data_IF_237020534592
#
_entry.id   IF_237020534592
#
_cell.length_a   1.000
_cell.length_b   1.000
_cell.length_c   1.000
_cell.angle_alpha   90.00
_cell.angle_beta   90.00
_cell.angle_gamma   90.00
#
_symmetry.space_group_name_H-M   'P 1'
#
loop_
_entity.id
_entity.type
_entity.pdbx_description
1 polymer ?
#
# COMPACT_ATOMS: atom_id res chain seq x y z
N UNK A 1 -24.01 27.27 -9.45
CA UNK A 1 -22.94 27.84 -8.69
C UNK A 1 -21.54 26.64 -7.62
N UNK A 2 -21.14 25.76 -8.59
CA UNK A 2 -20.34 24.89 -8.54
C UNK A 2 -18.82 25.04 -7.70
N UNK A 3 -18.65 24.89 -6.21
CA UNK A 3 -17.59 24.88 -5.43
C UNK A 3 -15.97 24.28 -6.48
N UNK A 4 -15.93 24.37 -6.52
CA UNK A 4 -14.19 23.52 -6.71
C UNK A 4 -13.68 23.91 -5.69
N UNK A 5 -13.68 23.10 -4.80
CA UNK A 5 -12.47 23.35 -3.67
C UNK A 5 -11.58 22.18 -3.75
N UNK A 6 -10.96 22.16 -4.68
CA UNK A 6 -9.57 20.96 -4.95
C UNK A 6 -8.60 21.99 -4.05
N UNK A 7 -8.43 21.87 -2.88
CA UNK A 7 -7.26 22.06 -1.76
C UNK A 7 -6.52 20.96 -1.90
N UNK A 8 -5.70 21.21 -3.57
CA UNK A 8 -4.25 20.03 -3.78
C UNK A 8 -3.02 20.79 -2.63
N UNK A 9 -3.24 19.61 -1.60
CA UNK A 9 -2.29 20.01 -0.65
C UNK A 9 -0.80 19.81 -1.39
N UNK A 10 0.13 20.65 -1.33
CA UNK A 10 0.86 20.95 -1.95
C UNK A 10 1.91 19.78 -1.58
N UNK A 11 1.87 18.45 -2.39
CA UNK A 11 3.23 17.77 -1.75
C UNK A 11 4.50 17.77 -1.60
N UNK A 12 4.64 17.87 -0.60
CA UNK A 12 5.92 18.67 -0.33
C UNK A 12 7.45 17.21 -0.43
N UNK A 13 8.10 17.86 -1.75
CA UNK A 13 8.75 17.13 -2.26
C UNK A 13 9.89 16.74 -1.70
N UNK A 14 9.87 15.93 -0.43
CA UNK A 14 11.48 15.32 0.20
C UNK A 14 12.72 15.18 -0.83
N UNK A 15 13.67 15.66 -1.20
CA UNK A 15 14.60 15.63 -1.88
C UNK A 15 16.28 15.33 -0.65
N UNK A 16 16.98 14.16 -1.36
CA UNK A 16 18.06 13.25 -0.32
C UNK A 16 19.53 13.54 -1.46
N UNK A 17 20.09 13.63 -0.48
CA UNK A 17 21.25 12.98 -1.03
C UNK A 17 21.48 11.61 -1.37
N UNK A 18 22.37 10.80 -1.72
CA UNK A 18 22.75 9.37 -2.11
C UNK A 18 23.19 9.09 -0.82
N UNK A 19 24.21 9.71 0.30
CA UNK A 19 24.45 9.48 1.06
C UNK A 19 23.63 9.34 2.23
N UNK A 20 22.81 10.19 2.27
CA UNK A 20 21.93 10.16 2.93
C UNK A 20 20.64 9.10 3.02
N UNK A 21 19.83 8.78 2.02
CA UNK A 21 19.43 7.93 1.66
C UNK A 21 20.14 6.32 2.01
N UNK A 22 21.37 6.58 1.36
CA UNK A 22 22.42 4.91 2.01
C UNK A 22 21.96 4.98 3.60
N UNK A 23 22.31 6.33 4.27
CA UNK A 23 22.08 5.73 5.87
C UNK A 23 20.42 5.36 6.44
N UNK A 24 19.51 6.26 5.81
CA UNK A 24 18.29 6.07 6.27
C UNK A 24 17.94 4.63 5.61
N UNK A 25 18.26 4.18 4.36
CA UNK A 25 17.47 2.58 4.62
C UNK A 25 18.56 1.82 5.10
N UNK A 26 19.94 2.07 5.48
CA UNK A 26 20.70 0.84 5.69
C UNK A 26 21.81 0.24 4.29
N UNK A 27 21.97 0.66 3.68
CA UNK A 27 22.24 0.39 2.44
C UNK A 27 23.39 0.21 2.28
N UNK A 28 24.05 0.36 1.23
CA UNK A 28 25.45 1.03 0.57
C UNK A 28 25.09 2.01 -0.03
N UNK A 29 26.13 3.31 -0.36
CA UNK A 29 25.81 4.03 -1.79
C UNK A 29 25.90 3.67 -2.88
N UNK A 30 26.49 2.67 -3.13
CA UNK A 30 26.89 1.53 -4.23
C UNK A 30 25.15 0.92 -5.24
N UNK A 31 25.00 0.57 -3.53
CA UNK A 31 23.55 0.16 -3.85
C UNK A 31 22.41 0.91 -4.71
N UNK A 32 22.55 2.22 -4.05
CA UNK A 32 21.28 3.71 -4.73
C UNK A 32 21.81 3.58 -5.68
N UNK A 33 23.61 4.13 -6.03
CA UNK A 33 23.98 3.87 -7.13
C UNK A 33 23.93 2.98 -8.29
N UNK A 34 23.70 1.50 -8.13
CA UNK A 34 23.19 1.14 -8.75
C UNK A 34 21.67 1.11 -9.32
N UNK A 35 20.42 1.43 -8.63
CA UNK A 35 19.52 1.71 -8.46
C UNK A 35 19.10 3.03 -9.59
N UNK A 36 19.86 3.49 -9.21
CA UNK A 36 20.23 5.02 -10.08
C UNK A 36 20.00 4.37 -11.52
N UNK A 37 21.39 4.01 -11.79
CA UNK A 37 21.49 3.50 -12.97
C UNK A 37 20.66 2.29 -14.09
N UNK A 38 19.95 1.98 -13.24
CA UNK A 38 18.96 0.46 -13.37
C UNK A 38 17.66 1.21 -13.48
N UNK A 39 17.60 2.58 -13.36
CA UNK A 39 16.59 3.51 -13.43
C UNK A 39 15.28 2.88 -12.89
N UNK A 40 15.58 2.67 -11.74
CA UNK A 40 14.44 2.18 -10.60
C UNK A 40 13.63 3.61 -9.61
N UNK A 41 15.00 4.85 -9.68
CA UNK A 41 14.69 5.75 -8.54
C UNK A 41 14.68 6.65 -9.76
N UNK A 42 13.71 7.78 -9.52
CA UNK A 42 13.70 8.98 -10.12
C UNK A 42 14.54 10.17 -9.04
N UNK A 43 15.55 10.73 -10.01
CA UNK A 43 16.24 11.48 -9.45
C UNK A 43 16.50 13.49 -10.19
N UNK A 44 17.07 14.47 -10.02
CA UNK A 44 17.25 15.58 -10.42
C UNK A 44 18.52 15.64 -9.76
N UNK A 45 19.64 16.53 -10.90
CA UNK A 45 20.52 17.01 -10.33
C UNK A 45 20.78 18.44 -10.31
N UNK A 46 21.11 18.69 -9.19
CA UNK A 46 21.42 20.22 -8.77
C UNK A 46 22.77 21.08 -8.34
N UNK A 47 23.26 21.70 -9.40
CA UNK A 47 24.59 21.88 -8.64
C UNK A 47 25.95 20.59 -8.82
N UNK A 48 25.34 19.91 -9.69
CA UNK A 48 26.61 18.53 -10.08
C UNK A 48 26.43 17.42 -9.06
N UNK A 49 25.59 17.67 -8.13
CA UNK A 49 24.83 16.56 -6.88
C UNK A 49 23.77 15.85 -7.36
N UNK A 50 23.54 14.82 -7.08
CA UNK A 50 22.12 14.19 -7.19
C UNK A 50 21.27 14.43 -5.93
N UNK A 51 20.10 14.42 -6.70
CA UNK A 51 18.52 15.03 -5.61
C UNK A 51 17.62 13.77 -5.82
N UNK A 52 17.96 12.84 -4.98
CA UNK A 52 16.68 11.55 -5.28
C UNK A 52 15.14 12.14 -4.82
N UNK A 53 14.72 11.38 -5.43
CA UNK A 53 13.04 11.71 -4.85
C UNK A 53 12.52 10.58 -3.32
N UNK A 54 12.19 11.24 -2.39
CA UNK A 54 12.32 10.38 -1.25
C UNK A 54 11.30 9.18 -1.43
N UNK A 55 10.21 9.39 -2.35
CA UNK A 55 8.97 9.01 -2.23
C UNK A 55 9.35 7.60 -3.59
N UNK A 56 10.30 7.84 -4.41
CA UNK A 56 10.82 6.55 -5.31
C UNK A 56 11.87 5.94 -4.34
N UNK A 57 12.15 6.22 -4.13
CA UNK A 57 12.97 5.00 -2.97
C UNK A 57 12.54 4.63 -2.29
N UNK A 58 11.76 4.89 -1.12
CA UNK A 58 10.73 4.46 -0.50
C UNK A 58 10.00 3.18 -1.34
N UNK A 59 9.41 3.40 -2.58
CA UNK A 59 8.59 2.48 -3.50
C UNK A 59 9.92 1.46 -3.96
N UNK A 60 10.77 1.88 -4.03
CA UNK A 60 11.87 0.63 -4.46
C UNK A 60 12.56 -0.06 -3.36
N UNK A 61 13.01 0.94 -1.70
CA UNK A 61 12.81 -0.51 -0.87
C UNK A 61 12.23 -1.38 -0.21
N UNK A 62 10.70 -1.15 -0.67
CA UNK A 62 9.64 -2.29 -0.55
C UNK A 62 9.78 -3.32 -1.54
N UNK A 63 9.97 -3.06 -3.08
CA UNK A 63 9.85 -4.04 -4.35
C UNK A 63 10.63 -4.74 -4.10
N UNK A 64 12.57 -4.33 -3.36
CA UNK A 64 13.46 -5.03 -3.18
C UNK A 64 13.67 -5.98 -1.90
N UNK A 65 13.04 -6.90 -1.53
CA UNK A 65 13.25 -8.00 -0.21
C UNK A 65 14.55 -7.69 0.52
N UNK A 66 15.50 -8.00 -0.24
CA UNK A 66 17.13 -7.49 0.61
C UNK A 66 17.00 -6.21 1.08
N UNK A 67 16.92 -5.18 0.43
CA UNK A 67 16.61 -4.03 0.95
C UNK A 67 15.74 -3.65 1.94
N UNK A 68 14.36 -4.12 1.84
CA UNK A 68 13.52 -4.06 2.85
C UNK A 68 14.04 -4.65 4.05
N UNK A 69 14.72 -5.62 4.01
CA UNK A 69 15.32 -6.51 5.23
C UNK A 69 16.59 -5.80 5.90
N UNK A 70 17.26 -5.14 5.17
CA UNK A 70 18.19 -3.54 5.29
C UNK A 70 17.96 -2.31 5.73
N UNK A 71 16.49 -2.11 5.67
CA UNK A 71 16.20 -0.67 6.38
C UNK A 71 15.13 -1.15 7.66
N UNK A 72 14.40 -2.84 7.77
CA UNK A 72 14.12 -2.61 8.58
C UNK A 72 15.25 -2.69 9.71
N UNK A 73 16.46 -3.64 9.62
CA UNK A 73 17.47 -3.92 10.63
C UNK A 73 18.32 -3.02 10.77
N UNK A 74 18.86 -2.54 9.90
CA UNK A 74 19.93 -1.54 9.61
C UNK A 74 19.55 0.02 9.38
N UNK A 75 18.38 0.42 8.80
CA UNK A 75 18.29 1.44 7.97
C UNK A 75 16.60 2.17 9.67
N UNK A 76 16.19 2.89 9.02
CA UNK A 76 14.88 3.65 9.81
C UNK A 76 14.39 2.83 10.82
N UNK A 77 14.01 1.56 10.04
CA UNK A 77 12.93 0.91 10.63
C UNK A 77 13.48 0.01 11.91
N UNK A 78 14.57 0.56 12.60
CA UNK A 78 15.25 0.27 13.45
C UNK A 78 14.74 0.63 14.57
N UNK A 79 13.92 2.00 14.46
CA UNK A 79 13.71 3.07 15.45
C UNK A 79 11.95 3.54 15.01
N UNK A 80 11.20 2.16 14.18
CA UNK A 80 10.28 2.36 14.32
C UNK A 80 9.54 1.22 14.43
N UNK A 81 9.00 1.07 15.60
CA UNK A 81 8.26 -0.04 16.21
C UNK A 81 6.69 -0.30 15.69
N UNK A 82 6.21 0.57 15.28
CA UNK A 82 4.79 0.57 14.36
C UNK A 82 5.40 0.01 13.31
N UNK A 83 6.20 -0.91 12.72
CA UNK A 83 6.41 -1.35 11.12
C UNK A 83 6.44 -2.81 11.42
N UNK A 84 7.01 -3.14 12.92
CA UNK A 84 7.04 -4.40 13.16
C UNK A 84 5.94 -5.06 13.69
N UNK A 85 4.91 -4.94 13.61
CA UNK A 85 3.36 -5.37 13.91
C UNK A 85 3.39 -6.44 12.95
N UNK A 86 3.90 -8.05 13.52
CA UNK A 86 3.18 -8.98 12.55
C UNK A 86 2.20 -9.47 13.05
N UNK A 87 1.69 -9.15 14.29
CA UNK A 87 0.78 -10.04 14.75
C UNK A 87 -0.27 -10.09 14.81
N UNK A 88 -1.42 -11.66 14.70
CA UNK A 88 -2.42 -11.62 13.95
C UNK A 88 -3.49 -11.15 14.42
N UNK A 89 -3.73 -11.03 15.57
CA UNK A 89 -4.59 -9.80 16.82
C UNK A 89 -5.04 -7.89 15.33
N UNK A 90 -3.90 -7.71 15.07
CA UNK A 90 -3.85 -6.97 14.43
C UNK A 90 -3.91 -6.55 12.62
N UNK A 91 -4.02 -7.63 12.40
CA UNK A 91 -3.59 -7.91 11.03
C UNK A 91 -5.37 -8.13 10.12
N UNK A 92 -5.77 -7.31 9.52
CA UNK A 92 -7.04 -7.36 9.01
C UNK A 92 -7.51 -9.10 8.65
N UNK A 93 -8.42 -10.00 9.10
CA UNK A 93 -8.44 -11.44 8.94
C UNK A 93 -9.52 -10.93 7.56
N UNK A 94 -9.14 -11.88 6.46
CA UNK A 94 -9.40 -12.22 5.69
C UNK A 94 -11.00 -12.61 5.38
N UNK A 95 -11.46 -13.00 6.29
CA UNK A 95 -12.80 -13.67 6.69
C UNK A 95 -13.64 -12.26 6.95
N UNK A 96 -13.36 -11.50 7.26
CA UNK A 96 -14.23 -10.25 8.44
C UNK A 96 -13.83 -9.35 7.27
N UNK A 97 -13.27 -9.14 6.20
CA UNK A 97 -13.44 -7.88 4.81
C UNK A 97 -14.94 -8.34 3.94
N UNK A 98 -15.59 -9.68 3.83
CA UNK A 98 -16.14 -10.30 3.21
C UNK A 98 -18.08 -9.93 3.29
N UNK A 99 -17.89 -9.25 4.51
CA UNK A 99 -19.10 -8.91 5.57
C UNK A 99 -19.51 -7.81 5.22
N UNK A 100 -20.62 -7.59 4.35
CA UNK A 100 -21.51 -7.04 3.97
C UNK A 100 -21.58 -5.30 3.30
N UNK A 101 -22.31 -5.82 2.17
CA UNK A 101 -24.16 -4.75 2.72
C UNK A 101 -25.29 -5.37 2.83
N UNK A 102 -26.39 -5.17 3.52
CA UNK A 102 -27.58 -5.38 3.64
C UNK A 102 -28.81 -5.10 3.36
N UNK A 103 -29.72 -5.22 3.40
CA UNK A 103 -30.82 -4.24 3.03
C UNK A 103 -31.28 -3.54 2.23
N UNK A 104 -32.46 -4.16 0.98
CA UNK A 104 -33.59 -3.78 0.46
C UNK A 104 -34.59 -4.61 0.35
N UNK A 105 -35.27 -3.93 1.29
CA UNK A 105 -36.62 -4.84 1.45
C UNK A 105 -37.59 -4.01 0.32
N UNK A 106 -38.50 -5.11 -0.21
CA UNK A 106 -39.75 -4.46 -0.60
C UNK A 106 -40.94 -5.33 -1.27
N UNK A 107 -42.19 -6.11 -0.81
CA UNK A 107 -43.33 -5.94 -1.28
C UNK A 107 -43.86 -7.78 -1.74
N UNK A 108 -44.88 -7.89 -1.19
CA UNK A 108 -45.98 -8.39 -1.74
C UNK A 108 -46.15 -9.07 -2.96
N UNK A 109 -46.29 -10.34 -3.72
CA UNK A 109 -46.88 -10.95 -4.10
C UNK A 109 -47.59 -12.55 -4.15
N UNK A 110 -48.49 -12.47 -4.04
CA UNK A 110 -49.61 -14.09 -3.58
C UNK A 110 -49.22 -14.73 -5.42
N UNK A 111 -49.12 -15.53 -5.55
CA UNK A 111 -49.70 -16.46 -6.57
C UNK A 111 -50.15 -17.86 -6.10
N UNK A 112 -51.19 -18.21 -5.88
CA UNK A 112 -51.95 -19.36 -5.37
C UNK A 112 -51.95 -19.85 -6.97
N UNK A 113 -51.36 -20.54 -7.51
CA UNK A 113 -52.34 -21.69 -8.83
C UNK A 113 -51.55 -22.80 -8.62
N UNK A 114 -52.58 -23.76 -8.31
CA UNK A 114 -52.77 -25.72 -9.24
C UNK A 114 -51.55 -26.56 -9.06
N UNK A 115 -51.08 -27.16 -8.92
CA UNK A 115 -51.08 -28.53 -9.37
C UNK A 115 -51.38 -29.68 -8.44
N UNK A 116 -52.75 -30.29 -8.24
CA UNK A 116 -53.36 -31.35 -7.82
C UNK A 116 -52.62 -32.36 -8.53
N UNK A 117 -52.42 -33.20 -7.53
CA UNK A 117 -52.09 -34.94 -7.44
C UNK A 117 -51.34 -35.41 -7.02
N UNK A 118 -51.53 -36.90 -6.67
CA UNK A 118 -51.37 -37.32 -5.19
C UNK A 118 -49.93 -38.36 -4.59
N UNK A 119 -49.91 -39.00 -3.76
CA UNK A 119 -48.88 -39.74 -3.19
C UNK A 119 -49.22 -41.26 -3.84
N UNK A 120 -48.05 -41.94 -4.32
CA UNK A 120 -48.02 -43.31 -4.09
C UNK A 120 -47.10 -44.09 -2.67
N UNK A 121 -47.92 -44.46 -1.34
CA UNK A 121 -47.66 -45.18 -0.56
C UNK A 121 -47.21 -46.57 -1.29
N UNK A 122 -45.78 -46.77 -0.99
CA UNK A 122 -45.53 -48.30 -0.82
C UNK A 122 -44.43 -48.33 0.73
#
# INVERSE_FOLDING_TARGET
MENQNDNKQQKEIVRLSISEAAKLFGVNSQTVRRAIADQEITYIIVGGRYKLNFESLVKWSQRHTTVRNKMANKGIGQYVEKWKISNPLFSPNPKTIIKKPADTGDTLANKNDLASKPNPSV
#
